data_IF_560558649908
#
_entry.id   IF_560558649908
#
_cell.length_a   1.000
_cell.length_b   1.000
_cell.length_c   1.000
_cell.angle_alpha   90.00
_cell.angle_beta   90.00
_cell.angle_gamma   90.00
#
_symmetry.space_group_name_H-M   'P 1'
#
loop_
_entity.id
_entity.type
_entity.pdbx_description
1 polymer ?
#
# COMPACT_ATOMS: atom_id res chain seq x y z
N UNK A 1 28.17 3.40 16.67
CA UNK A 1 29.29 2.31 16.92
C UNK A 1 30.61 2.42 16.47
N UNK A 2 31.08 3.48 15.35
CA UNK A 2 32.39 4.00 15.60
C UNK A 2 33.16 5.16 15.81
N UNK A 3 31.83 5.58 16.28
CA UNK A 3 32.40 7.05 17.06
C UNK A 3 32.77 6.60 19.23
N UNK A 4 31.87 5.80 19.66
CA UNK A 4 31.87 5.69 20.98
C UNK A 4 32.70 4.34 21.36
N UNK A 5 32.84 4.05 22.26
CA UNK A 5 33.59 3.09 23.30
C UNK A 5 33.38 1.81 23.23
N UNK A 6 32.69 1.20 21.95
CA UNK A 6 32.66 -0.01 21.57
C UNK A 6 33.76 -0.76 21.14
N UNK A 7 34.42 -1.73 21.01
CA UNK A 7 35.35 -3.06 20.92
C UNK A 7 35.49 -2.43 19.66
N UNK A 8 34.74 -2.55 18.21
CA UNK A 8 34.50 -2.51 17.29
C UNK A 8 35.04 -0.82 16.65
N UNK A 9 35.16 0.02 17.25
CA UNK A 9 36.00 1.33 16.99
C UNK A 9 37.75 0.97 16.35
N UNK A 10 38.33 0.34 17.42
CA UNK A 10 39.76 -0.49 16.79
C UNK A 10 39.89 -1.55 15.95
N UNK A 11 38.75 -2.15 15.30
CA UNK A 11 38.63 -2.84 14.40
C UNK A 11 38.70 -2.47 12.77
N UNK A 12 40.17 -3.03 12.36
CA UNK A 12 39.65 -2.79 10.34
C UNK A 12 38.43 -3.25 10.12
N UNK A 13 38.17 -4.61 10.97
CA UNK A 13 37.48 -5.34 10.15
C UNK A 13 36.02 -5.48 10.84
N UNK A 14 34.65 -5.59 10.18
CA UNK A 14 33.74 -5.74 11.24
C UNK A 14 32.66 -7.00 10.46
N UNK A 15 32.58 -8.03 11.25
CA UNK A 15 31.86 -9.30 10.76
C UNK A 15 30.62 -8.75 11.03
N UNK A 16 29.65 -9.29 9.77
CA UNK A 16 28.29 -9.13 10.15
C UNK A 16 27.84 -10.77 9.63
N UNK A 17 27.35 -11.23 10.70
CA UNK A 17 27.00 -12.37 10.95
C UNK A 17 25.19 -12.96 10.75
N UNK A 18 24.98 -13.97 9.95
CA UNK A 18 23.61 -13.92 9.26
C UNK A 18 22.87 -13.12 8.34
N UNK A 19 23.67 -12.31 7.78
CA UNK A 19 23.22 -11.69 6.28
C UNK A 19 23.83 -12.32 5.29
N UNK A 20 22.73 -12.17 4.31
CA UNK A 20 23.16 -12.56 3.05
C UNK A 20 23.46 -11.50 2.13
N UNK A 21 24.54 -12.08 1.65
CA UNK A 21 25.51 -11.11 1.49
C UNK A 21 25.36 -10.02 -0.19
N UNK A 22 24.08 -10.86 -0.79
CA UNK A 22 23.29 -9.84 -1.87
C UNK A 22 23.07 -8.58 -0.99
N UNK A 23 22.15 -9.56 -0.16
CA UNK A 23 21.05 -7.99 -0.08
C UNK A 23 21.80 -7.22 1.04
N UNK A 24 22.91 -7.49 1.61
CA UNK A 24 23.63 -6.24 2.58
C UNK A 24 24.62 -5.29 1.71
N UNK A 25 24.72 -5.57 0.27
CA UNK A 25 25.62 -5.14 -0.47
C UNK A 25 24.68 -3.95 -1.19
N UNK A 26 23.51 -4.42 -1.47
CA UNK A 26 22.39 -3.87 -1.71
C UNK A 26 21.61 -2.75 -1.26
N UNK A 27 22.01 -3.03 0.08
CA UNK A 27 21.56 -2.18 1.03
C UNK A 27 22.88 -1.04 1.45
N UNK A 28 23.56 -1.25 1.57
CA UNK A 28 24.96 -0.35 1.38
C UNK A 28 24.77 0.55 0.20
N UNK A 29 24.58 0.04 -0.87
CA UNK A 29 24.58 0.44 -2.09
C UNK A 29 22.84 1.76 -2.14
N UNK A 30 22.31 1.96 -1.47
CA UNK A 30 21.31 2.21 -1.30
C UNK A 30 21.57 3.41 -0.14
N UNK A 31 21.80 3.00 1.43
CA UNK A 31 22.45 3.60 2.24
C UNK A 31 23.42 4.56 2.28
N UNK A 32 24.08 4.57 0.89
CA UNK A 32 25.65 5.12 1.16
C UNK A 32 25.07 6.51 0.88
N UNK A 33 25.33 7.59 1.39
CA UNK A 33 25.12 9.01 1.26
C UNK A 33 25.76 9.49 -0.60
N UNK A 34 24.85 9.99 -1.05
CA UNK A 34 25.46 10.47 -2.75
C UNK A 34 25.17 9.94 -3.68
N UNK A 35 25.10 8.39 -3.29
CA UNK A 35 24.59 7.29 -4.10
C UNK A 35 23.01 7.32 -4.24
N UNK A 36 22.46 7.23 -5.62
CA UNK A 36 21.15 7.46 -5.38
C UNK A 36 21.74 6.02 -6.48
N UNK A 37 21.27 4.91 -6.15
CA UNK A 37 21.21 3.87 -6.67
C UNK A 37 19.98 3.35 -6.67
N UNK A 38 18.84 3.15 -7.89
CA UNK A 38 17.94 2.55 -7.94
C UNK A 38 17.19 1.46 -6.95
N UNK A 39 16.11 1.24 -6.27
CA UNK A 39 15.70 -0.19 -5.45
C UNK A 39 15.39 -1.08 -6.55
N UNK A 40 15.65 -2.06 -6.63
CA UNK A 40 15.30 -3.63 -7.14
C UNK A 40 13.90 -3.70 -6.85
N UNK A 41 12.50 -4.35 -7.79
CA UNK A 41 11.55 -4.87 -7.14
C UNK A 41 11.43 -6.11 -6.66
N UNK A 42 12.71 -6.97 -6.84
CA UNK A 42 12.69 -8.48 -6.59
C UNK A 42 13.91 -8.56 -5.00
N UNK A 43 14.47 -7.30 -4.83
CA UNK A 43 15.44 -7.20 -3.43
C UNK A 43 14.52 -6.31 -2.36
N UNK A 44 13.93 -5.60 -2.90
CA UNK A 44 13.52 -4.43 -2.02
C UNK A 44 12.78 -4.59 -0.33
N UNK A 45 11.89 -5.92 -0.55
CA UNK A 45 11.41 -6.81 0.12
C UNK A 45 13.07 -7.52 1.61
N UNK A 46 13.66 -8.09 1.05
CA UNK A 46 15.02 -8.34 1.31
C UNK A 46 15.76 -7.28 1.99
N UNK A 47 15.68 -6.12 1.98
CA UNK A 47 16.64 -5.09 2.47
C UNK A 47 15.87 -4.20 3.35
N UNK A 48 14.56 -3.45 3.28
CA UNK A 48 13.67 -3.28 4.53
C UNK A 48 14.32 -3.83 6.09
N UNK A 49 14.61 -5.02 6.26
CA UNK A 49 14.83 -5.43 7.12
C UNK A 49 16.27 -4.92 7.35
N UNK A 50 17.39 -4.56 6.84
CA UNK A 50 18.58 -4.00 7.26
C UNK A 50 18.32 -2.37 6.93
N UNK A 51 17.29 -1.86 6.63
CA UNK A 51 17.03 -0.37 6.77
C UNK A 51 16.49 0.01 8.15
N UNK A 52 16.34 -1.50 8.64
CA UNK A 52 15.12 -0.83 10.01
C UNK A 52 16.33 -0.95 11.31
N UNK A 53 17.09 -2.53 10.60
CA UNK A 53 18.31 -2.84 11.65
C UNK A 53 18.79 -1.48 11.92
N UNK A 54 19.90 -1.04 10.78
CA UNK A 54 21.29 -0.33 10.66
C UNK A 54 20.40 1.02 11.10
N UNK A 55 18.87 1.42 11.11
CA UNK A 55 18.24 2.67 11.42
C UNK A 55 18.80 3.58 10.17
N UNK A 56 18.94 3.62 8.50
CA UNK A 56 19.16 4.33 7.65
C UNK A 56 17.67 4.85 7.04
N UNK A 57 17.40 6.16 7.77
CA UNK A 57 16.09 6.86 7.44
C UNK A 57 16.33 6.84 6.03
N UNK A 58 17.32 7.77 5.68
CA UNK A 58 16.88 8.12 4.03
C UNK A 58 16.91 6.79 2.95
N UNK A 59 17.18 5.81 3.60
CA UNK A 59 16.93 4.41 2.62
C UNK A 59 15.58 4.62 2.82
N UNK A 60 15.09 4.25 4.06
CA UNK A 60 13.68 3.68 4.63
C UNK A 60 12.76 4.75 3.95
N UNK A 61 12.56 6.44 3.69
CA UNK A 61 12.00 7.57 2.71
C UNK A 61 12.06 6.87 1.48
N UNK A 62 13.00 6.71 0.66
CA UNK A 62 13.11 6.66 -0.76
C UNK A 62 12.74 5.02 -0.78
N UNK A 63 13.07 3.84 0.02
CA UNK A 63 12.07 2.71 0.32
C UNK A 63 10.45 2.58 0.35
N UNK A 64 9.84 3.83 1.00
CA UNK A 64 8.56 4.11 1.37
C UNK A 64 7.91 4.58 0.14
N UNK A 65 8.75 5.33 -0.72
CA UNK A 65 8.28 6.24 -2.19
C UNK A 65 8.05 5.62 -3.08
N UNK A 66 9.23 4.44 -3.42
CA UNK A 66 9.31 3.40 -4.45
C UNK A 66 8.35 2.48 -4.39
N UNK A 67 8.21 1.56 -2.89
CA UNK A 67 7.14 0.82 -3.04
C UNK A 67 6.03 1.45 -3.50
N UNK A 68 5.54 2.62 -2.44
CA UNK A 68 3.85 3.40 -3.08
C UNK A 68 3.98 3.43 -4.91
N UNK A 69 5.16 3.88 -5.08
CA UNK A 69 4.69 3.81 -6.87
C UNK A 69 4.86 2.43 -7.27
N UNK A 70 5.44 1.30 -6.90
CA UNK A 70 5.25 0.12 -7.04
C UNK A 70 3.89 -0.27 -7.06
N UNK A 71 2.90 -0.28 -5.60
CA UNK A 71 1.60 -0.60 -5.46
C UNK A 71 0.50 0.64 -6.56
N UNK A 72 0.91 1.87 -6.60
CA UNK A 72 0.51 2.12 -7.48
C UNK A 72 0.26 2.00 -8.94
N UNK A 73 1.43 1.36 -9.17
CA UNK A 73 1.48 0.95 -10.76
C UNK A 73 0.94 -0.14 -11.01
N UNK A 74 1.11 -0.87 -10.33
CA UNK A 74 0.43 -2.26 -10.17
C UNK A 74 -1.38 -2.63 -9.97
N UNK A 75 -1.84 -1.91 -8.99
CA UNK A 75 -3.39 -1.18 -8.99
C UNK A 75 -3.88 -2.32 -8.39
N UNK A 76 -4.87 -2.51 -9.55
CA UNK A 76 -5.85 -4.29 -9.44
C UNK A 76 -5.10 -5.53 -9.76
N UNK A 77 -4.09 -5.70 -10.12
CA UNK A 77 -3.03 -6.48 -10.58
C UNK A 77 -2.54 -7.25 -9.12
N UNK A 78 -2.59 -6.84 -8.24
CA UNK A 78 -2.42 -6.89 -6.96
C UNK A 78 -3.51 -7.93 -6.11
N UNK A 79 -3.02 -9.33 -5.91
CA UNK A 79 -4.02 -10.03 -5.18
C UNK A 79 -4.16 -9.71 -3.80
N UNK A 80 -5.33 -10.77 -3.38
CA UNK A 80 -5.56 -10.36 -1.97
C UNK A 80 -4.31 -10.72 -0.88
N UNK A 81 -3.64 -11.76 -1.27
CA UNK A 81 -2.52 -12.11 -0.26
C UNK A 81 -1.76 -11.31 -0.28
N UNK A 82 -0.85 -10.82 -1.48
CA UNK A 82 0.17 -9.98 -1.71
C UNK A 82 -0.41 -8.59 -0.86
N UNK A 83 -1.55 -7.74 -0.87
CA UNK A 83 -2.19 -6.80 -0.60
C UNK A 83 -2.00 -6.84 1.07
N UNK A 84 -2.11 -7.96 1.46
CA UNK A 84 -2.16 -8.04 2.73
C UNK A 84 -1.13 -8.18 3.54
N UNK A 85 0.36 -9.29 2.73
CA UNK A 85 1.22 -8.76 2.82
C UNK A 85 2.23 -7.40 2.82
N UNK A 86 1.97 -6.82 2.02
CA UNK A 86 2.04 -5.19 1.51
C UNK A 86 1.50 -4.46 2.89
N UNK A 87 0.77 -4.43 3.42
CA UNK A 87 0.09 -3.99 4.41
C UNK A 87 1.28 -4.38 5.68
N UNK A 88 1.09 -5.52 6.14
CA UNK A 88 1.83 -6.01 6.97
C UNK A 88 3.15 -5.76 7.46
N UNK A 89 4.06 -5.48 6.14
CA UNK A 89 5.21 -5.10 5.71
C UNK A 89 5.48 -3.41 6.20
N UNK A 90 4.82 -2.79 5.60
CA UNK A 90 4.55 -1.12 5.72
C UNK A 90 4.53 -0.89 7.06
N UNK A 91 3.60 -1.42 7.59
CA UNK A 91 3.34 -1.63 9.43
C UNK A 91 4.89 -1.74 9.98
N UNK A 92 5.08 -3.05 10.19
CA UNK A 92 6.25 -3.41 10.42
C UNK A 92 7.31 -2.43 10.23
N UNK A 93 7.63 -1.64 9.04
CA UNK A 93 8.75 -1.07 8.81
C UNK A 93 8.61 0.54 9.05
N UNK A 94 7.41 0.91 9.45
CA UNK A 94 6.65 2.28 9.48
C UNK A 94 7.39 2.90 8.35
N UNK A 95 6.57 2.77 7.24
CA UNK A 95 6.42 2.93 5.89
C UNK A 95 4.97 3.55 5.49
N UNK A 96 4.68 5.25 5.80
CA UNK A 96 3.12 5.46 6.18
C UNK A 96 2.67 5.49 4.58
N UNK A 97 3.52 6.08 3.42
CA UNK A 97 3.07 6.08 2.19
C UNK A 97 2.60 5.08 1.61
N UNK A 98 2.96 4.09 1.92
CA UNK A 98 2.92 2.91 1.43
C UNK A 98 2.26 2.09 2.14
N UNK A 99 2.05 2.17 3.39
CA UNK A 99 0.74 1.38 3.65
C UNK A 99 -0.20 2.43 3.68
N UNK A 100 -0.74 3.54 3.00
CA UNK A 100 -1.75 4.45 2.91
C UNK A 100 -1.95 3.26 1.64
N UNK A 101 -0.87 4.00 0.43
CA UNK A 101 -1.26 3.14 -0.97
C UNK A 101 -1.72 1.74 -0.61
N UNK A 102 -1.56 0.62 -0.07
CA UNK A 102 -1.56 -0.60 0.18
C UNK A 102 -3.61 -0.21 0.43
N UNK A 103 -3.74 0.57 1.68
CA UNK A 103 -4.94 0.79 1.94
C UNK A 103 -6.23 0.68 0.71
N UNK A 104 -5.44 1.62 0.06
CA UNK A 104 -6.40 2.54 -0.43
C UNK A 104 -6.74 1.50 -1.93
N UNK A 105 -5.79 0.10 -2.26
CA UNK A 105 -6.18 -1.12 -3.00
C UNK A 105 -7.08 -1.38 -2.57
N UNK A 106 -6.80 -1.98 -0.87
CA UNK A 106 -7.32 -2.88 -0.46
C UNK A 106 -8.81 -2.85 -0.28
N UNK A 107 -9.24 -1.69 0.43
CA UNK A 107 -10.66 -1.07 -0.13
C UNK A 107 -11.30 -1.77 -0.60
N UNK A 108 -10.93 -2.12 -2.25
CA UNK A 108 -11.43 -1.79 -3.67
C UNK A 108 -11.60 -3.48 -3.86
N UNK A 109 -10.65 -4.38 -3.13
CA UNK A 109 -10.76 -5.73 -3.13
C UNK A 109 -11.78 -6.13 -2.29
N UNK A 110 -12.76 -7.68 -3.14
CA UNK A 110 -13.20 -7.72 -2.34
C UNK A 110 -13.30 -8.40 -1.24
N UNK A 111 -13.78 -8.19 0.22
CA UNK A 111 -13.62 -8.02 1.29
C UNK A 111 -13.41 -9.55 1.97
N UNK A 112 -14.48 -10.52 1.30
CA UNK A 112 -14.22 -11.76 1.78
C UNK A 112 -12.99 -12.28 1.62
N UNK A 113 -12.54 -12.32 0.42
CA UNK A 113 -11.26 -12.88 0.13
C UNK A 113 -9.93 -12.24 0.74
N UNK A 114 -10.31 -10.89 1.12
CA UNK A 114 -9.14 -9.77 2.04
C UNK A 114 -9.17 -10.49 3.56
N UNK A 115 -10.36 -10.92 3.76
CA UNK A 115 -10.65 -11.28 5.69
C UNK A 115 -10.53 -12.70 6.18
N UNK A 116 -11.20 -13.72 4.96
CA UNK A 116 -10.37 -14.65 4.75
C UNK A 116 -8.49 -15.24 4.61
N UNK A 117 -7.99 -14.31 4.58
CA UNK A 117 -6.32 -14.70 4.01
C UNK A 117 -6.10 -14.65 5.92
N UNK A 118 -4.96 -15.42 6.16
CA UNK A 118 -4.41 -15.98 7.36
C UNK A 118 -3.72 -15.18 8.12
N UNK A 119 -3.24 -14.53 7.30
CA UNK A 119 -2.31 -13.21 7.89
C UNK A 119 -2.83 -12.00 8.15
N UNK A 120 -4.36 -11.84 7.95
CA UNK A 120 -5.31 -10.63 7.86
C UNK A 120 -5.36 -10.47 9.55
N UNK A 121 -5.24 -11.24 10.15
CA UNK A 121 -5.02 -10.83 11.24
C UNK A 121 -3.99 -10.57 12.67
N UNK A 122 -2.44 -10.25 11.40
CA UNK A 122 -1.62 -9.65 11.70
C UNK A 122 -1.59 -8.25 11.33
N UNK A 123 -2.77 -7.65 10.78
CA UNK A 123 -2.89 -6.54 10.32
C UNK A 123 -3.07 -5.56 11.72
N UNK A 124 -2.82 -4.41 12.06
CA UNK A 124 -3.38 -3.92 13.07
C UNK A 124 -4.83 -3.59 13.54
N UNK A 125 -5.39 -3.30 14.30
CA UNK A 125 -6.49 -3.16 14.44
C UNK A 125 -7.33 -2.05 13.75
N UNK A 126 -6.54 -0.88 14.05
CA UNK A 126 -6.40 0.26 13.41
C UNK A 126 -6.35 0.86 11.63
N UNK A 127 -5.55 -0.46 11.30
CA UNK A 127 -5.88 -0.07 9.93
C UNK A 127 -6.94 -1.24 9.61
N UNK A 128 -6.90 -2.22 9.78
CA UNK A 128 -8.20 -2.86 9.41
C UNK A 128 -9.69 -1.92 9.55
N UNK A 129 -9.46 -0.98 10.40
CA UNK A 129 -10.31 -0.23 10.82
C UNK A 129 -10.85 0.44 9.81
N UNK A 130 -9.56 1.48 9.36
CA UNK A 130 -9.42 2.28 8.46
C UNK A 130 -9.72 2.16 7.11
N UNK A 131 -9.30 0.59 6.66
CA UNK A 131 -9.69 -0.28 5.37
C UNK A 131 -11.47 -0.25 5.46
N UNK A 132 -11.74 -0.63 6.57
CA UNK A 132 -13.36 -0.66 6.52
C UNK A 132 -14.11 0.38 6.51
N UNK A 133 -13.73 1.42 7.22
CA UNK A 133 -13.95 3.08 6.79
C UNK A 133 -13.97 3.49 5.73
N UNK A 134 -13.23 3.20 5.21
CA UNK A 134 -12.90 3.85 3.67
C UNK A 134 -13.53 2.64 2.59
N UNK A 135 -14.03 1.75 2.70
CA UNK A 135 -14.48 0.74 1.94
C UNK A 135 -16.05 1.25 2.06
N UNK A 136 -16.47 1.88 3.45
CA UNK A 136 -17.86 1.98 3.47
C UNK A 136 -18.19 3.02 2.88
N UNK A 137 -17.79 4.16 3.16
CA UNK A 137 -17.39 5.75 1.92
C UNK A 137 -17.46 5.25 0.95
N UNK A 138 -16.85 4.84 0.07
CA UNK A 138 -16.69 4.10 -1.39
C UNK A 138 -18.42 3.31 -1.59
N UNK A 139 -18.48 2.41 -0.68
CA UNK A 139 -20.34 2.38 -1.14
C UNK A 139 -21.17 3.26 -0.95
N UNK A 140 -21.12 3.98 -0.01
CA UNK A 140 -22.15 5.14 0.14
C UNK A 140 -22.16 6.09 -1.09
N UNK A 141 -20.85 6.63 -1.29
CA UNK A 141 -20.75 7.07 -2.70
C UNK A 141 -21.29 6.97 -3.49
N UNK A 142 -21.47 5.35 -4.08
CA UNK A 142 -21.63 4.26 -5.16
C UNK A 142 -23.43 4.44 -4.69
N UNK A 143 -23.93 4.19 -4.22
CA UNK A 143 -25.15 4.05 -3.36
C UNK A 143 -25.87 5.80 -3.44
N UNK A 144 -25.43 6.30 -3.16
CA UNK A 144 -25.66 7.60 -3.90
C UNK A 144 -25.94 8.51 -5.15
N UNK A 145 -24.45 7.70 -6.26
CA UNK A 145 -24.62 7.93 -7.09
C UNK A 145 -25.77 7.02 -8.34
N UNK A 146 -25.89 5.85 -7.85
CA UNK A 146 -27.37 4.61 -8.42
C UNK A 146 -28.47 5.41 -7.77
N UNK A 147 -28.80 6.42 -6.51
CA UNK A 147 -30.14 6.72 -6.26
C UNK A 147 -30.14 7.72 -7.18
N UNK A 148 -29.48 8.78 -7.31
CA UNK A 148 -29.26 10.24 -8.48
C UNK A 148 -30.09 9.34 -10.04
N UNK A 149 -29.10 8.33 -10.33
CA UNK A 149 -29.12 7.92 -11.76
C UNK A 149 -30.61 6.92 -11.75
N UNK A 150 -31.15 6.59 -10.94
CA UNK A 150 -32.65 6.43 -10.93
C UNK A 150 -33.55 7.17 -11.08
N UNK A 151 -33.89 7.95 -10.09
CA UNK A 151 -34.60 9.45 -10.23
C UNK A 151 -34.00 9.93 -11.40
N UNK A 152 -33.32 10.24 -11.93
CA UNK A 152 -33.41 10.88 -13.39
C UNK A 152 -34.19 10.01 -14.29
N UNK A 153 -33.90 8.67 -14.32
CA UNK A 153 -34.43 7.81 -15.24
C UNK A 153 -35.83 7.86 -15.33
N UNK A 154 -36.32 8.03 -13.86
CA UNK A 154 -38.06 7.56 -13.49
C UNK A 154 -38.67 9.02 -14.28
N UNK A 155 -37.83 10.17 -14.11
CA UNK A 155 -38.10 11.63 -14.33
C UNK A 155 -38.14 11.60 -16.08
N UNK A 156 -37.04 10.75 -16.65
CA UNK A 156 -37.30 10.67 -18.36
C UNK A 156 -37.95 10.14 -18.54
N UNK A 157 -38.40 8.86 -18.09
CA UNK A 157 -39.22 7.99 -18.56
C UNK A 157 -40.93 9.03 -17.94
N UNK A 158 -41.02 9.29 -17.10
CA UNK A 158 -42.45 10.19 -16.76
C UNK A 158 -42.43 11.22 -18.19
N UNK A 159 -41.56 12.09 -18.86
CA UNK A 159 -42.01 12.70 -19.49
C UNK A 159 -42.35 12.06 -20.83
N UNK A 160 -41.88 10.80 -21.25
CA UNK A 160 -41.59 10.53 -22.23
C UNK A 160 -42.92 9.99 -22.33
N UNK A 161 -43.70 9.71 -21.50
CA UNK A 161 -44.62 8.99 -21.46
C UNK A 161 -46.08 10.49 -21.48
N UNK A 162 -45.47 11.98 -20.84
CA UNK A 162 -46.57 12.75 -20.89
C UNK A 162 -46.33 13.24 -22.17
N UNK A 163 -45.54 13.42 -23.16
CA UNK A 163 -44.85 13.62 -24.75
C UNK A 163 -45.91 12.63 -25.37
N UNK A 164 -45.60 11.88 -24.95
CA UNK A 164 -46.51 10.54 -26.56
C UNK A 164 -47.84 10.60 -25.84
N UNK A 165 -48.66 10.94 -24.41
CA UNK A 165 -49.91 10.96 -24.30
C UNK A 165 -50.62 12.56 -25.20
N UNK A 166 -49.53 13.51 -25.04
CA UNK A 166 -49.70 14.80 -25.88
C UNK A 166 -50.09 14.44 -27.76
N UNK A 167 -49.49 13.47 -28.00
CA UNK A 167 -49.41 13.66 -29.53
C UNK A 167 -50.72 12.61 -29.66
N UNK A 168 -50.68 11.44 -28.64
CA UNK A 168 -52.03 10.22 -29.26
C UNK A 168 -53.09 11.20 -29.12
N UNK A 169 -53.43 12.32 -28.19
CA UNK A 169 -54.52 13.15 -28.02
C UNK A 169 -55.03 14.37 -29.33
N UNK A 170 -53.63 14.97 -29.76
CA UNK A 170 -54.16 15.67 -31.49
C UNK A 170 -54.53 14.92 -32.27
#
# INVERSE_FOLDING_TARGET
MLTSDFQEKKKNEIIFTGKDYKSFVMFIRVAHPGIQDPFEEDTIHQILPLIDEYLAEDARIRADWYLTKLVKKKNDSITSPQIVQNIIEAEKYKLPKYLNACMNVACRKVFNKLSHDADFEHISLETRFKISLHRWKLTDECYDQATKAYSMNQTTKQLGEAVYNMIKNN
#
